data_IF_260989393572
#
_entry.id   IF_260989393572
#
_cell.length_a   1.000
_cell.length_b   1.000
_cell.length_c   1.000
_cell.angle_alpha   90.00
_cell.angle_beta   90.00
_cell.angle_gamma   90.00
#
_symmetry.space_group_name_H-M   'P 1'
#
loop_
_entity.id
_entity.type
_entity.pdbx_description
1 polymer ?
#
# COMPACT_ATOMS: atom_id res chain seq x y z
N UNK A 1 15.51 -25.57 -13.44
CA UNK A 1 13.82 -25.47 -13.03
C UNK A 1 13.38 -24.26 -13.09
N UNK A 2 12.02 -24.12 -14.67
CA UNK A 2 11.72 -23.03 -14.18
C UNK A 2 11.11 -22.04 -13.32
N UNK A 3 11.59 -20.98 -13.18
CA UNK A 3 11.10 -20.09 -12.05
C UNK A 3 9.28 -19.80 -12.21
N UNK A 4 8.69 -20.02 -12.83
CA UNK A 4 7.40 -20.35 -12.97
C UNK A 4 6.22 -21.47 -12.32
N UNK A 5 7.30 -22.48 -12.06
CA UNK A 5 6.78 -23.67 -11.14
C UNK A 5 6.78 -23.26 -9.76
N UNK A 6 8.01 -22.25 -9.35
CA UNK A 6 8.52 -21.63 -7.83
C UNK A 6 7.63 -20.59 -7.42
N UNK A 7 6.30 -20.51 -8.35
CA UNK A 7 5.63 -19.54 -7.69
C UNK A 7 4.05 -20.03 -7.83
N UNK A 8 3.58 -20.70 -8.29
CA UNK A 8 2.86 -21.13 -8.76
C UNK A 8 2.59 -22.66 -7.28
N UNK A 9 3.56 -22.80 -6.86
CA UNK A 9 3.24 -23.73 -5.69
C UNK A 9 3.74 -23.22 -4.21
N UNK A 10 4.25 -21.69 -3.94
CA UNK A 10 4.67 -21.13 -2.99
C UNK A 10 3.92 -19.91 -2.81
N UNK A 11 2.67 -20.56 -1.35
CA UNK A 11 1.51 -19.62 -0.63
C UNK A 11 2.20 -18.53 -0.09
N UNK A 12 3.82 -18.77 0.55
CA UNK A 12 4.15 -17.87 1.24
C UNK A 12 4.78 -17.02 0.09
N UNK A 13 5.35 -16.91 -1.24
CA UNK A 13 5.80 -15.69 -1.99
C UNK A 13 4.61 -15.28 -2.36
N UNK A 14 3.22 -15.75 -2.33
CA UNK A 14 1.98 -15.01 -2.88
C UNK A 14 1.54 -14.16 -1.72
N UNK A 15 1.58 -14.98 -0.24
CA UNK A 15 0.89 -14.23 0.94
C UNK A 15 1.93 -12.48 0.94
N UNK A 16 3.11 -12.63 1.04
CA UNK A 16 4.12 -11.84 0.99
C UNK A 16 3.70 -10.90 -0.58
N UNK A 17 3.30 -10.86 -2.17
CA UNK A 17 2.96 -10.29 -2.86
C UNK A 17 1.57 -9.67 -2.45
N UNK A 18 0.98 -10.52 -1.95
CA UNK A 18 -0.40 -9.76 -1.61
C UNK A 18 -0.72 -8.22 -0.47
N UNK A 19 0.25 -9.30 0.48
CA UNK A 19 0.32 -7.80 1.37
C UNK A 19 1.23 -6.49 0.79
N UNK A 20 2.66 -6.93 0.14
CA UNK A 20 2.88 -5.78 -0.45
C UNK A 20 2.18 -4.82 -1.49
N UNK A 21 1.09 -5.51 -2.13
CA UNK A 21 0.03 -4.75 -3.13
C UNK A 21 -0.98 -4.05 -1.66
N UNK A 22 -1.06 -4.45 -0.64
CA UNK A 22 -2.07 -3.50 0.08
C UNK A 22 -1.69 -2.31 0.65
N UNK A 23 -0.40 -3.02 0.83
CA UNK A 23 0.42 -1.48 1.50
C UNK A 23 0.92 -0.08 0.54
N UNK A 24 0.97 -0.87 -0.94
CA UNK A 24 1.52 -0.13 -2.25
C UNK A 24 1.48 -0.72 -3.83
N UNK A 25 2.46 -0.30 -4.58
CA UNK A 25 2.18 -1.52 -5.54
C UNK A 25 3.40 -2.32 -5.62
N UNK A 26 2.97 -3.35 -6.75
CA UNK A 26 4.06 -4.58 -6.68
C UNK A 26 4.04 -4.33 -8.46
N UNK A 27 5.04 -4.55 -9.41
CA UNK A 27 5.88 -4.61 -10.43
C UNK A 27 4.54 -5.33 -11.63
N UNK A 28 4.79 -4.99 -12.37
CA UNK A 28 4.36 -5.75 -13.43
C UNK A 28 4.36 -7.57 -13.48
N UNK A 29 5.79 -7.75 -13.44
CA UNK A 29 5.49 -9.48 -13.16
C UNK A 29 5.20 -9.67 -12.10
N UNK A 30 5.31 -9.27 -11.14
CA UNK A 30 4.53 -9.65 -9.59
C UNK A 30 3.86 -9.66 -9.48
N UNK A 31 2.78 -9.03 -9.93
CA UNK A 31 0.94 -8.91 -10.48
C UNK A 31 0.55 -10.40 -11.35
N UNK A 32 1.51 -10.53 -12.43
CA UNK A 32 1.37 -11.74 -13.03
C UNK A 32 1.34 -13.13 -12.79
N UNK A 33 2.94 -13.19 -11.78
CA UNK A 33 2.75 -14.04 -11.01
C UNK A 33 1.91 -14.82 -9.82
N UNK A 34 1.73 -13.45 -9.10
CA UNK A 34 0.03 -13.74 -8.58
C UNK A 34 -1.05 -14.20 -8.74
N UNK A 35 -0.97 -13.42 -10.13
CA UNK A 35 -2.02 -13.90 -10.38
C UNK A 35 -2.58 -15.40 -11.19
N UNK A 36 -1.27 -15.76 -11.66
CA UNK A 36 -0.79 -17.36 -11.84
C UNK A 36 -1.56 -18.37 -10.65
N UNK A 37 -0.79 -17.88 -9.66
CA UNK A 37 -0.92 -18.11 -8.22
C UNK A 37 -2.61 -18.52 -7.57
N UNK A 38 -2.83 -17.38 -8.08
CA UNK A 38 -4.46 -17.32 -7.70
C UNK A 38 -5.28 -17.83 -8.51
N UNK A 39 -4.68 -18.15 -9.66
CA UNK A 39 -5.75 -19.62 -10.42
C UNK A 39 -6.26 -20.61 -9.21
N UNK A 40 -5.31 -21.04 -8.94
CA UNK A 40 -5.37 -22.34 -8.31
C UNK A 40 -5.18 -22.44 -7.17
N UNK A 41 -5.08 -21.71 -5.89
CA UNK A 41 -5.16 -21.73 -4.84
C UNK A 41 -6.03 -20.66 -3.73
N UNK A 42 -7.27 -21.54 -3.72
CA UNK A 42 -8.05 -21.15 -2.38
C UNK A 42 -7.76 -20.04 -1.45
N UNK A 43 -6.91 -21.44 -0.91
CA UNK A 43 -6.97 -20.56 0.29
C UNK A 43 -6.33 -18.62 0.14
N UNK A 44 -4.98 -19.08 -0.53
CA UNK A 44 -4.64 -17.19 -0.91
C UNK A 44 -5.66 -16.63 -1.92
N UNK A 45 -6.92 -17.09 -2.10
CA UNK A 45 -7.88 -16.27 -2.76
C UNK A 45 -8.21 -15.49 -1.49
N UNK A 46 -8.85 -16.51 -0.25
CA UNK A 46 -9.30 -16.14 0.91
C UNK A 46 -8.45 -15.26 1.55
N UNK A 47 -7.47 -15.12 1.65
CA UNK A 47 -6.40 -14.93 2.42
C UNK A 47 -6.72 -13.35 2.04
N UNK A 48 -6.49 -12.67 0.75
CA UNK A 48 -7.21 -11.85 0.37
C UNK A 48 -8.18 -11.25 1.01
N UNK A 49 -9.59 -11.88 0.42
CA UNK A 49 -10.68 -11.37 1.46
C UNK A 49 -10.29 -11.08 2.75
N UNK A 50 -9.71 -11.60 3.36
CA UNK A 50 -9.56 -11.28 4.86
C UNK A 50 -8.35 -10.46 5.05
N UNK A 51 -7.83 -10.24 4.47
CA UNK A 51 -6.60 -8.93 4.95
C UNK A 51 -7.68 -7.62 4.45
N UNK A 52 -8.25 -7.35 3.66
CA UNK A 52 -8.69 -6.72 3.25
C UNK A 52 -10.09 -6.30 4.54
N UNK A 53 -10.67 -7.18 5.00
CA UNK A 53 -11.43 -7.06 5.92
C UNK A 53 -10.84 -6.60 7.16
N UNK A 54 -9.38 -7.14 7.63
CA UNK A 54 -8.99 -6.75 8.76
C UNK A 54 -8.69 -5.39 8.39
N UNK A 55 -7.94 -4.71 7.34
CA UNK A 55 -7.14 -3.79 7.29
C UNK A 55 -8.70 -2.78 7.45
N UNK A 56 -9.88 -3.01 6.96
CA UNK A 56 -10.92 -1.87 7.03
C UNK A 56 -11.65 -1.78 8.31
N UNK A 57 -11.10 -2.77 9.06
CA UNK A 57 -12.11 -3.28 10.18
C UNK A 57 -10.49 -2.35 11.37
N UNK A 58 -9.04 -2.28 10.97
CA UNK A 58 -8.13 -1.35 11.83
C UNK A 58 -8.24 0.06 11.36
N UNK A 59 -8.55 0.14 10.40
CA UNK A 59 -9.10 1.76 9.84
C UNK A 59 -10.44 2.25 10.71
N UNK A 60 -11.57 1.12 10.77
CA UNK A 60 -12.81 1.78 11.74
C UNK A 60 -12.44 1.93 13.07
N UNK A 61 -11.28 1.20 13.49
CA UNK A 61 -11.00 1.13 14.82
C UNK A 61 -10.13 2.71 14.74
N UNK A 62 -8.98 2.96 14.17
CA UNK A 62 -8.52 4.35 14.44
C UNK A 62 -8.91 5.08 13.60
N UNK A 63 -10.28 5.29 13.07
CA UNK A 63 -11.39 6.34 12.96
C UNK A 63 -10.60 7.28 14.77
N UNK A 64 -9.63 8.05 14.70
CA UNK A 64 -10.11 9.17 15.47
C UNK A 64 -10.89 10.13 14.92
N UNK A 65 -11.67 10.92 15.60
CA UNK A 65 -12.33 12.18 14.94
C UNK A 65 -11.33 12.20 14.03
N UNK A 66 -11.57 13.48 12.70
CA UNK A 66 -10.69 14.08 12.21
C UNK A 66 -9.93 15.65 13.01
N UNK A 67 -9.09 15.41 13.59
CA UNK A 67 -8.25 16.08 14.13
C UNK A 67 -8.20 16.53 12.74
N UNK A 68 -8.38 18.00 12.57
CA UNK A 68 -7.85 18.73 11.15
C UNK A 68 -6.35 18.63 11.20
N UNK A 69 -5.70 17.92 10.93
CA UNK A 69 -4.29 18.05 10.82
C UNK A 69 -3.99 19.07 9.97
N UNK A 70 -3.69 20.03 11.00
CA UNK A 70 -3.50 21.27 9.94
C UNK A 70 -2.12 21.78 10.64
N UNK A 71 -0.93 22.10 10.20
CA UNK A 71 -0.12 22.57 9.76
C UNK A 71 -0.28 23.87 11.23
N UNK A 72 0.81 23.88 11.96
CA UNK A 72 0.56 25.06 12.67
C UNK A 72 1.03 26.09 12.27
N UNK A 73 0.26 27.31 12.58
CA UNK A 73 0.47 28.64 11.91
C UNK A 73 1.68 29.25 11.82
N UNK A 74 2.61 28.99 12.65
CA UNK A 74 4.09 29.54 12.46
C UNK A 74 4.88 28.77 11.51
N UNK A 75 4.59 27.49 11.29
CA UNK A 75 4.72 26.45 10.11
C UNK A 75 4.71 27.13 8.49
N UNK A 76 3.08 27.36 8.54
CA UNK A 76 2.61 27.77 7.71
C UNK A 76 3.31 29.15 7.05
N UNK A 77 3.55 30.22 7.98
CA UNK A 77 4.04 31.66 7.87
C UNK A 77 5.24 31.42 7.10
N UNK A 78 6.12 30.57 7.85
CA UNK A 78 7.57 30.36 7.25
C UNK A 78 7.66 29.65 6.03
N UNK A 79 6.33 28.90 5.67
CA UNK A 79 6.64 28.45 3.92
C UNK A 79 6.32 29.81 3.44
N UNK A 80 5.09 30.23 3.41
CA UNK A 80 4.95 32.05 2.72
C UNK A 80 6.17 32.93 2.56
N UNK A 81 6.85 32.90 3.62
CA UNK A 81 8.13 33.36 3.49
C UNK A 81 9.44 33.02 2.31
N UNK A 82 9.26 31.72 2.37
CA UNK A 82 10.78 30.53 1.69
C UNK A 82 9.90 30.68 0.28
N UNK A 83 8.59 31.09 -0.11
CA UNK A 83 8.42 30.86 -1.47
C UNK A 83 8.33 32.36 -2.30
N UNK A 84 7.91 33.25 -0.94
CA UNK A 84 8.03 34.60 -1.62
C UNK A 84 9.52 35.21 -1.94
N UNK A 85 10.28 34.82 -1.08
CA UNK A 85 12.18 35.16 -1.17
C UNK A 85 12.40 34.29 -2.47
N UNK A 86 11.94 33.01 -2.65
CA UNK A 86 12.26 32.50 -4.34
C UNK A 86 11.85 32.85 -5.28
N UNK A 87 10.37 33.61 -5.14
CA UNK A 87 10.02 34.46 -6.13
C UNK A 87 10.41 35.52 -6.86
N UNK A 88 11.07 36.48 -5.83
CA UNK A 88 11.57 37.97 -5.45
C UNK A 88 13.09 37.55 -6.32
N UNK A 89 13.97 36.43 -5.69
CA UNK A 89 15.03 36.15 -6.49
C UNK A 89 15.02 36.12 -7.93
N UNK A 90 13.85 35.60 -9.08
CA UNK A 90 14.19 36.01 -10.21
C UNK A 90 13.37 37.38 -10.84
#
# INVERSE_FOLDING_TARGET
MSNLKNIVYNCRKATYLIDKRMLGKITVRESVELRIHLLQCDVCKLYIKQSAKINEMIKALLRAEPKEITLDDSYKKQLEIQVNDALNKN
#
